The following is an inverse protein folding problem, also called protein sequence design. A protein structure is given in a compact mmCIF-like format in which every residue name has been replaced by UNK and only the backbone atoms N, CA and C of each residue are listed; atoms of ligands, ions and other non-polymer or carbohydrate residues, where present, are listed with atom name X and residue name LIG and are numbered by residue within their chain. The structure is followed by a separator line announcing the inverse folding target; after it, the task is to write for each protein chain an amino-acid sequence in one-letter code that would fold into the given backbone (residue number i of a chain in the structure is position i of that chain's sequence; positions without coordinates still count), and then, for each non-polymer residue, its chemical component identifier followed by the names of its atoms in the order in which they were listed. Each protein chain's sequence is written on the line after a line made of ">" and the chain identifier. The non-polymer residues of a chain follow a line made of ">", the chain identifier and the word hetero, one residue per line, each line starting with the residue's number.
data_IF_909908619450
#
_entry.id   IF_909908619450
#
_cell.length_a   1.000
_cell.length_b   1.000
_cell.length_c   1.000
_cell.angle_alpha   90.00
_cell.angle_beta   90.00
_cell.angle_gamma   90.00
#
_symmetry.space_group_name_H-M   'P 1'
#
loop_
_entity.id
_entity.type
_entity.pdbx_description
1 polymer ?
#
# COMPACT_ATOMS: atom_id res chain seq x y z
N UNK A 1 -29.42 27.44 15.01
CA UNK A 1 -27.98 26.94 15.91
C UNK A 1 -28.63 25.98 17.10
N UNK A 2 -29.56 25.92 17.75
CA UNK A 2 -29.81 25.40 19.44
C UNK A 2 -30.01 23.73 18.81
N UNK A 3 -30.80 22.92 17.64
CA UNK A 3 -31.01 22.05 17.32
C UNK A 3 -29.61 21.26 16.93
N UNK A 4 -28.93 21.82 16.37
CA UNK A 4 -27.06 21.61 16.09
C UNK A 4 -26.33 20.99 17.47
N UNK A 5 -26.51 21.84 18.29
CA UNK A 5 -25.97 21.51 19.73
C UNK A 5 -26.31 20.94 20.88
N UNK A 6 -28.21 20.50 20.46
CA UNK A 6 -28.40 19.59 21.15
C UNK A 6 -28.21 18.00 20.34
N UNK A 7 -28.12 17.88 18.98
CA UNK A 7 -27.73 16.97 18.58
C UNK A 7 -26.50 16.59 18.84
N UNK A 8 -25.48 17.33 19.43
CA UNK A 8 -24.35 17.13 19.17
C UNK A 8 -24.12 16.97 20.59
N UNK A 9 -24.61 17.35 21.75
CA UNK A 9 -24.97 16.49 23.14
C UNK A 9 -25.23 15.51 22.75
N UNK A 10 -26.01 15.19 22.47
CA UNK A 10 -27.07 13.70 22.45
C UNK A 10 -26.03 12.46 21.98
N UNK A 11 -25.43 12.82 20.66
CA UNK A 11 -23.98 12.44 20.46
C UNK A 11 -23.29 11.85 21.04
N UNK A 12 -22.51 13.42 22.06
CA UNK A 12 -21.44 12.59 22.55
C UNK A 12 -21.86 11.86 24.44
N UNK A 13 -23.23 12.06 24.71
CA UNK A 13 -23.78 11.47 25.69
C UNK A 13 -24.08 10.18 25.45
N UNK A 14 -24.38 9.83 24.15
CA UNK A 14 -24.65 8.15 23.89
C UNK A 14 -22.84 7.78 23.38
N UNK A 15 -21.90 8.31 23.29
CA UNK A 15 -20.61 7.82 22.42
C UNK A 15 -20.04 7.89 24.10
N UNK A 16 -20.08 8.69 25.05
CA UNK A 16 -19.40 8.35 26.30
C UNK A 16 -19.94 7.13 26.96
N UNK A 17 -21.09 6.88 26.64
CA UNK A 17 -21.94 5.68 27.33
C UNK A 17 -20.93 4.19 26.48
N UNK A 18 -21.28 4.30 25.47
CA UNK A 18 -20.19 2.83 24.66
C UNK A 18 -19.45 2.62 24.48
N UNK A 19 -18.32 3.74 25.02
CA UNK A 19 -17.06 3.61 25.78
C UNK A 19 -16.64 3.20 26.95
N UNK A 20 -17.72 2.85 27.74
CA UNK A 20 -17.67 2.31 28.89
C UNK A 20 -18.04 0.56 28.86
N UNK A 21 -18.52 0.15 27.60
CA UNK A 21 -19.01 -1.42 27.70
C UNK A 21 -17.74 -2.01 27.50
N UNK A 22 -17.01 -2.46 28.13
CA UNK A 22 -15.81 -4.03 28.65
C UNK A 22 -14.52 -3.47 27.91
N UNK A 23 -13.87 -2.62 28.90
CA UNK A 23 -12.77 -2.88 29.03
C UNK A 23 -12.39 -4.25 30.10
N UNK A 24 -12.86 -5.21 29.67
CA UNK A 24 -12.45 -6.97 29.96
C UNK A 24 -11.76 -6.82 30.32
N UNK A 25 -10.97 -7.10 31.68
CA UNK A 25 -9.55 -7.44 31.39
C UNK A 25 -9.21 -9.08 30.10
N UNK A 26 -8.15 -9.18 29.59
CA UNK A 26 -8.19 -10.41 28.29
C UNK A 26 -8.53 -11.67 28.81
N UNK A 27 -9.43 -12.08 28.33
CA UNK A 27 -9.17 -13.52 29.16
C UNK A 27 -8.04 -14.45 28.52
N UNK A 28 -7.84 -15.30 29.81
CA UNK A 28 -6.29 -16.23 29.29
C UNK A 28 -6.70 -17.03 28.04
N UNK A 29 -7.06 -17.21 27.43
CA UNK A 29 -7.46 -17.49 26.18
C UNK A 29 -7.07 -16.21 24.91
N UNK A 30 -7.56 -15.07 25.27
CA UNK A 30 -6.92 -13.81 24.63
C UNK A 30 -5.31 -13.63 24.66
N UNK A 31 -4.82 -13.57 25.70
CA UNK A 31 -3.86 -13.45 26.51
C UNK A 31 -2.66 -14.39 25.77
N UNK A 32 -3.47 -15.94 25.76
CA UNK A 32 -2.31 -16.73 24.87
C UNK A 32 -2.25 -16.36 23.28
N UNK A 33 -3.45 -16.43 22.80
CA UNK A 33 -3.35 -16.06 21.52
C UNK A 33 -2.37 -15.00 21.00
N UNK A 34 -2.42 -13.74 21.60
CA UNK A 34 -1.62 -12.83 21.83
C UNK A 34 -0.55 -13.06 21.80
N UNK A 35 -0.10 -13.94 22.45
CA UNK A 35 1.75 -13.77 22.79
C UNK A 35 2.13 -14.37 21.40
N UNK A 36 3.36 -13.91 21.20
CA UNK A 36 4.33 -13.93 19.66
C UNK A 36 4.54 -15.33 19.81
N UNK A 37 4.75 -16.29 20.87
CA UNK A 37 5.08 -17.52 20.38
C UNK A 37 3.74 -18.63 19.92
N UNK A 38 2.58 -18.28 20.42
CA UNK A 38 1.87 -18.60 19.48
C UNK A 38 1.84 -18.82 17.86
N UNK A 39 1.88 -17.43 17.61
CA UNK A 39 1.98 -17.22 15.91
C UNK A 39 3.65 -17.82 15.19
N UNK A 40 4.39 -17.76 16.40
CA UNK A 40 5.64 -18.78 15.52
C UNK A 40 5.96 -20.07 16.01
N UNK A 41 4.96 -20.73 16.44
CA UNK A 41 4.86 -22.43 16.64
C UNK A 41 4.03 -22.52 15.38
N UNK A 42 3.15 -22.30 15.48
CA UNK A 42 2.09 -22.03 14.01
C UNK A 42 2.45 -21.83 12.46
N UNK A 43 3.04 -21.32 12.26
CA UNK A 43 4.73 -20.71 11.51
C UNK A 43 5.41 -21.52 11.41
N UNK A 44 5.71 -22.27 12.35
CA UNK A 44 6.67 -23.57 12.26
C UNK A 44 6.03 -24.86 12.09
N UNK A 45 4.97 -24.66 12.16
CA UNK A 45 3.80 -26.23 12.12
C UNK A 45 3.35 -25.88 10.51
N UNK A 46 3.31 -24.84 9.63
CA UNK A 46 2.99 -24.38 8.41
C UNK A 46 4.16 -25.04 7.68
N UNK A 47 5.69 -24.73 7.88
CA UNK A 47 6.91 -24.74 7.41
C UNK A 47 6.93 -26.43 7.04
N UNK A 48 6.55 -26.44 8.11
CA UNK A 48 7.04 -28.05 8.41
C UNK A 48 5.64 -28.68 7.76
N UNK A 49 4.78 -28.91 7.60
CA UNK A 49 3.64 -29.07 6.49
C UNK A 49 3.89 -28.59 4.86
N UNK A 50 4.76 -27.85 4.68
CA UNK A 50 4.85 -27.52 3.67
C UNK A 50 5.96 -28.56 2.95
N UNK A 51 6.98 -28.61 4.00
CA UNK A 51 7.94 -29.77 3.75
C UNK A 51 7.33 -31.19 3.40
N UNK A 52 6.54 -31.42 4.33
CA UNK A 52 5.03 -32.71 3.94
C UNK A 52 4.85 -32.65 2.80
N UNK A 53 4.29 -31.56 2.48
CA UNK A 53 3.61 -31.93 0.91
C UNK A 53 4.81 -31.75 0.31
N UNK A 54 6.01 -31.17 -0.05
CA UNK A 54 6.55 -31.38 -0.59
C UNK A 54 7.10 -33.46 -0.83
N UNK A 55 7.25 -34.14 0.19
CA UNK A 55 7.65 -35.14 0.26
C UNK A 55 6.68 -36.29 -0.26
N UNK A 56 5.43 -36.04 0.37
CA UNK A 56 4.05 -36.85 -0.44
C UNK A 56 4.18 -36.63 -1.81
N UNK A 57 4.34 -35.18 -2.49
CA UNK A 57 4.17 -34.87 -4.15
C UNK A 57 4.76 -35.92 -4.86
N UNK A 58 6.20 -35.91 -4.16
CA UNK A 58 7.45 -37.21 -4.24
C UNK A 58 7.43 -38.52 -4.31
N UNK A 59 7.30 -38.75 -3.23
CA UNK A 59 6.34 -40.33 -3.15
C UNK A 59 5.26 -40.67 -3.94
N UNK A 60 4.31 -39.90 -4.11
CA UNK A 60 3.27 -40.11 -5.15
C UNK A 60 3.78 -40.08 -6.59
N UNK A 61 5.09 -39.70 -7.07
CA UNK A 61 5.54 -40.21 -8.44
C UNK A 61 6.27 -41.30 -8.44
N UNK A 62 6.91 -41.69 -7.05
CA UNK A 62 7.74 -43.19 -6.87
C UNK A 62 6.52 -44.14 -6.72
N UNK A 63 5.62 -44.01 -5.92
CA UNK A 63 4.22 -45.26 -5.68
C UNK A 63 3.37 -45.48 -5.94
N UNK A 64 3.44 -44.58 -7.57
CA UNK A 64 2.38 -45.42 -8.33
C UNK A 64 0.99 -43.85 -7.48
N UNK A 65 0.80 -43.41 -6.81
CA UNK A 65 -0.17 -42.54 -6.61
C UNK A 65 -0.98 -43.72 -5.48
N UNK A 66 0.09 -44.63 -4.70
CA UNK A 66 -0.45 -45.13 -3.54
C UNK A 66 0.27 -44.50 -1.90
N UNK A 67 -0.62 -43.31 -1.27
CA UNK A 67 -0.45 -43.05 -0.12
C UNK A 67 0.28 -43.99 0.66
N UNK A 68 1.12 -43.70 1.29
CA UNK A 68 1.73 -44.56 3.20
C UNK A 68 0.47 -44.25 3.95
N UNK A 69 0.10 -45.40 4.54
CA UNK A 69 -0.89 -44.49 6.18
C UNK A 69 -0.01 -43.40 6.56
N UNK A 70 1.46 -44.12 7.17
CA UNK A 70 1.89 -42.65 7.46
C UNK A 70 1.96 -41.12 7.40
N UNK A 71 1.75 -40.78 5.68
CA UNK A 71 1.74 -39.64 5.47
C UNK A 71 0.20 -39.18 5.84
N UNK A 72 -0.66 -40.16 5.15
CA UNK A 72 -2.20 -40.16 5.38
C UNK A 72 -2.47 -39.37 7.31
N UNK A 73 -1.55 -40.11 7.75
CA UNK A 73 -1.94 -39.33 9.27
C UNK A 73 -1.18 -38.43 9.65
N UNK A 74 -0.03 -38.15 9.04
CA UNK A 74 0.34 -36.74 9.39
C UNK A 74 -0.57 -35.43 9.03
N UNK A 75 -0.55 -36.04 7.36
CA UNK A 75 -2.03 -35.06 6.75
C UNK A 75 -3.18 -34.54 7.76
N UNK A 76 -3.84 -35.80 7.89
CA UNK A 76 -4.70 -35.59 9.24
C UNK A 76 -4.25 -34.70 10.51
N UNK A 77 -3.36 -35.06 11.01
CA UNK A 77 -2.64 -34.12 12.18
C UNK A 77 -2.82 -32.46 12.01
N UNK A 78 -2.15 -32.25 10.46
CA UNK A 78 -2.06 -30.61 10.29
C UNK A 78 -3.43 -30.13 10.07
N UNK A 79 -4.78 -30.85 9.45
CA UNK A 79 -5.42 -30.48 9.15
C UNK A 79 -6.11 -30.15 10.63
N UNK A 80 -6.46 -31.37 11.56
CA UNK A 80 -6.66 -31.24 13.13
C UNK A 80 -5.91 -29.87 13.54
N UNK A 81 -4.72 -29.40 13.98
CA UNK A 81 -3.66 -28.81 14.01
C UNK A 81 -4.40 -27.39 13.88
N UNK A 82 -4.72 -27.22 12.54
CA UNK A 82 -4.82 -25.57 12.09
C UNK A 82 -6.37 -25.33 12.37
N UNK A 83 -7.03 -26.40 12.52
CA UNK A 83 -8.62 -26.23 12.43
C UNK A 83 -8.47 -25.73 14.30
N UNK A 84 -7.87 -26.37 15.47
CA UNK A 84 -7.67 -26.03 16.47
C UNK A 84 -7.14 -24.79 16.91
N UNK A 85 -6.64 -24.08 15.58
CA UNK A 85 -5.63 -22.41 15.60
C UNK A 85 -6.62 -21.89 15.56
N UNK A 86 -7.40 -22.06 14.17
CA UNK A 86 -8.33 -21.27 13.70
C UNK A 86 -9.80 -21.17 15.07
N UNK A 87 -9.82 -22.06 15.48
CA UNK A 87 -11.18 -22.33 16.66
C UNK A 87 -10.78 -21.42 17.63
N UNK A 88 -8.94 -21.58 18.04
CA UNK A 88 -8.87 -20.59 19.05
C UNK A 88 -8.70 -19.09 19.31
N UNK A 89 -8.39 -18.93 17.77
CA UNK A 89 -8.28 -17.87 17.60
C UNK A 89 -10.17 -17.15 17.10
N UNK A 90 -10.95 -17.57 16.96
CA UNK A 90 -12.37 -17.04 17.00
C UNK A 90 -13.01 -17.34 17.92
N UNK A 91 -12.34 -18.16 19.31
CA UNK A 91 -12.89 -18.01 20.23
C UNK A 91 -12.23 -16.86 21.23
N UNK A 92 -11.06 -16.52 20.88
CA UNK A 92 -10.48 -15.24 21.40
C UNK A 92 -11.33 -13.62 21.43
N UNK A 93 -11.47 -14.04 19.70
CA UNK A 93 -11.99 -12.44 19.21
C UNK A 93 -13.50 -12.23 18.61
N UNK A 94 -14.13 -13.39 18.62
CA UNK A 94 -15.35 -13.64 18.27
C UNK A 94 -15.39 -13.34 16.69
N UNK A 95 -16.58 -13.08 16.66
CA UNK A 95 -17.21 -12.66 14.70
C UNK A 95 -16.94 -11.34 14.93
N UNK A 96 -16.35 -10.46 15.27
CA UNK A 96 -15.50 -9.39 15.12
C UNK A 96 -14.35 -9.32 14.81
N UNK A 97 -13.67 -10.46 14.28
CA UNK A 97 -12.38 -10.73 13.78
C UNK A 97 -12.86 -10.52 12.26
N UNK A 98 -13.78 -10.58 11.90
CA UNK A 98 -14.16 -11.10 10.29
C UNK A 98 -14.37 -9.45 9.66
N UNK A 99 -14.67 -8.47 10.74
CA UNK A 99 -15.23 -6.68 10.30
C UNK A 99 -13.46 -6.22 10.53
N UNK A 100 -12.33 -6.62 10.87
CA UNK A 100 -11.25 -6.35 11.10
C UNK A 100 -10.38 -6.24 9.93
N UNK A 101 -9.58 -4.79 9.73
CA UNK A 101 -8.40 -5.11 8.51
C UNK A 101 -7.88 -6.00 7.83
N UNK A 102 -7.32 -7.36 8.88
CA UNK A 102 -7.07 -8.42 8.66
C UNK A 102 -7.76 -9.50 8.24
N UNK A 103 -9.28 -9.30 7.44
CA UNK A 103 -10.30 -10.50 7.40
C UNK A 103 -10.24 -11.06 6.27
N UNK A 104 -9.32 -10.66 5.23
CA UNK A 104 -9.04 -11.36 3.71
C UNK A 104 -8.13 -12.71 4.24
N UNK A 105 -7.38 -12.77 5.38
CA UNK A 105 -6.45 -13.25 6.10
C UNK A 105 -7.09 -14.29 6.59
N UNK A 106 -8.06 -14.07 7.35
CA UNK A 106 -8.90 -14.98 8.43
C UNK A 106 -9.48 -15.63 7.69
N UNK A 107 -10.31 -15.19 6.49
CA UNK A 107 -10.97 -15.48 5.56
C UNK A 107 -10.28 -16.79 4.11
N UNK A 108 -8.75 -16.53 4.32
CA UNK A 108 -8.28 -17.70 3.49
C UNK A 108 -7.93 -18.69 4.27
N UNK A 109 -7.95 -18.40 5.76
CA UNK A 109 -7.56 -19.62 6.39
C UNK A 109 -8.97 -20.02 6.99
N UNK A 110 -9.97 -19.80 7.10
CA UNK A 110 -11.17 -20.61 6.67
C UNK A 110 -11.18 -21.38 5.43
N UNK A 111 -11.06 -21.05 4.16
CA UNK A 111 -11.70 -21.48 3.27
C UNK A 111 -10.04 -22.67 3.15
N UNK A 112 -8.88 -22.65 3.44
CA UNK A 112 -7.84 -23.52 3.77
C UNK A 112 -8.32 -24.48 4.96
N UNK A 113 -9.20 -24.10 5.97
CA UNK A 113 -9.42 -25.21 6.91
C UNK A 113 -10.55 -26.03 6.19
N UNK A 114 -11.73 -25.36 5.69
CA UNK A 114 -12.50 -25.73 4.87
C UNK A 114 -12.42 -26.99 4.30
N UNK A 115 -11.62 -26.82 3.33
CA UNK A 115 -10.96 -27.38 2.20
C UNK A 115 -9.89 -28.72 2.70
N UNK A 116 -9.42 -28.51 3.72
CA UNK A 116 -8.68 -29.88 4.29
C UNK A 116 -10.09 -30.80 4.94
N UNK A 117 -10.98 -29.97 5.62
CA UNK A 117 -11.69 -30.88 6.31
C UNK A 117 -12.56 -31.79 5.07
N UNK A 118 -13.21 -30.52 4.15
CA UNK A 118 -13.58 -31.47 3.04
C UNK A 118 -13.09 -32.74 2.33
N UNK A 119 -12.04 -32.64 2.17
CA UNK A 119 -10.94 -33.62 1.95
C UNK A 119 -10.58 -34.89 2.74
N UNK A 120 -10.79 -34.64 3.70
CA UNK A 120 -10.77 -35.50 4.89
C UNK A 120 -11.93 -36.21 5.00
N UNK A 121 -13.17 -35.36 4.46
CA UNK A 121 -14.46 -35.86 4.91
C UNK A 121 -14.75 -37.60 3.71
N UNK A 122 -14.61 -36.80 2.23
CA UNK A 122 -14.69 -37.28 1.00
C UNK A 122 -13.79 -38.73 1.04
N UNK A 123 -12.41 -38.46 1.80
CA UNK A 123 -11.50 -39.91 1.90
C UNK A 123 -11.86 -40.45 2.72
N UNK A 124 -12.84 -40.33 4.11
CA UNK A 124 -13.53 -41.25 5.28
C UNK A 124 -14.94 -41.75 4.81
N UNK A 125 -15.30 -41.20 3.77
CA UNK A 125 -16.89 -41.70 3.64
C UNK A 125 -16.29 -42.25 2.05
N UNK A 126 -15.54 -42.53 1.63
CA UNK A 126 -14.98 -43.39 0.45
C UNK A 126 -14.78 -44.67 0.76
N UNK A 127 -13.93 -44.64 2.09
CA UNK A 127 -13.21 -45.71 2.29
C UNK A 127 -14.37 -46.92 3.28
N UNK A 128 -14.70 -45.83 3.55
CA UNK A 128 -16.20 -46.60 4.35
C UNK A 128 -17.25 -47.26 3.46
N UNK A 129 -17.68 -47.00 2.26
CA UNK A 129 -18.42 -47.25 1.70
C UNK A 129 -17.63 -48.52 0.72
N UNK A 130 -15.75 -48.86 0.46
CA UNK A 130 -15.78 -49.47 0.15
C UNK A 130 -15.73 -50.93 1.10
N UNK A 131 -15.28 -50.66 2.53
CA UNK A 131 -14.71 -51.52 3.34
C UNK A 131 -16.08 -52.24 4.12
N UNK A 132 -17.77 -51.59 3.88
CA UNK A 132 -18.68 -51.83 4.18
C UNK A 132 -19.54 -52.11 3.01
N UNK A 133 -19.76 -53.61 3.23
CA UNK A 133 -20.47 -54.27 2.37
C UNK A 133 -22.45 -54.19 2.13
N UNK A 134 -22.52 -52.98 2.38
CA UNK A 134 -23.99 -52.36 2.47
C UNK A 134 -24.35 -51.60 1.49
N UNK A 135 -25.48 -51.68 0.73
CA UNK A 135 -26.00 -51.32 0.01
C UNK A 135 -26.12 -50.04 -0.63
N UNK A 136 -25.32 -48.82 -0.26
CA UNK A 136 -25.37 -47.26 -0.57
C UNK A 136 -24.62 -47.25 -1.50
N UNK A 137 -25.12 -47.43 -2.84
CA UNK A 137 -24.69 -47.51 -3.97
C UNK A 137 -24.70 -46.08 -4.13
N UNK A 138 -24.02 -45.29 -3.41
CA UNK A 138 -24.08 -43.43 -3.79
C UNK A 138 -23.49 -43.92 -5.31
N UNK A 139 -24.86 -43.17 -6.50
CA UNK A 139 -24.18 -43.18 -7.80
C UNK A 139 -22.42 -42.49 -8.18
N UNK A 140 -21.74 -42.78 -7.53
CA UNK A 140 -20.45 -41.72 -7.64
C UNK A 140 -20.03 -42.53 -8.64
N UNK A 141 -20.23 -43.56 -9.59
CA UNK A 141 -19.77 -43.92 -11.25
C UNK A 141 -20.06 -42.74 -11.94
N UNK A 142 -20.76 -41.66 -11.64
CA UNK A 142 -20.71 -40.74 -12.77
C UNK A 142 -19.97 -39.72 -12.17
N UNK A 143 -19.31 -39.42 -13.78
CA UNK A 143 -17.75 -38.52 -13.83
C UNK A 143 -17.79 -37.20 -13.28
N UNK A 144 -18.41 -37.29 -11.96
CA UNK A 144 -18.52 -36.04 -11.61
C UNK A 144 -17.42 -36.59 -9.56
N UNK A 145 -17.92 -37.73 -9.49
CA UNK A 145 -17.12 -38.09 -8.20
C UNK A 145 -15.04 -38.12 -8.65
N UNK A 146 -14.91 -38.43 -9.55
CA UNK A 146 -13.65 -38.54 -10.35
C UNK A 146 -12.79 -37.26 -10.25
N UNK A 147 -13.70 -36.45 -10.54
CA UNK A 147 -13.54 -34.71 -11.01
C UNK A 147 -13.39 -34.28 -9.48
N UNK A 148 -13.73 -34.50 -8.58
CA UNK A 148 -13.91 -33.81 -7.05
C UNK A 148 -12.46 -34.71 -6.96
N UNK A 149 -12.33 -36.04 -6.81
CA UNK A 149 -10.95 -36.08 -6.48
C UNK A 149 -10.00 -35.67 -7.20
N UNK A 150 -9.52 -35.29 -8.08
CA UNK A 150 -8.70 -34.06 -8.93
C UNK A 150 -8.54 -33.08 -8.17
N UNK A 151 -10.01 -32.20 -7.56
CA UNK A 151 -10.05 -31.17 -7.36
C UNK A 151 -9.33 -31.17 -5.97
N UNK A 152 -9.68 -31.84 -5.19
CA UNK A 152 -9.23 -32.01 -3.61
C UNK A 152 -7.76 -32.20 -3.73
N UNK A 153 -7.01 -33.06 -4.73
CA UNK A 153 -5.64 -32.74 -4.47
C UNK A 153 -4.98 -31.02 -5.13
N UNK A 154 -5.63 -30.76 -5.82
CA UNK A 154 -5.60 -28.92 -5.55
C UNK A 154 -5.66 -28.53 -4.88
N UNK A 155 -6.99 -28.57 -3.93
CA UNK A 155 -7.01 -27.79 -3.00
C UNK A 155 -6.29 -28.21 -1.87
N UNK A 156 -5.36 -29.15 -1.69
CA UNK A 156 -4.22 -29.02 -1.08
C UNK A 156 -2.77 -28.08 -0.94
N UNK A 157 -2.50 -28.09 -1.95
CA UNK A 157 -1.32 -27.09 -2.24
C UNK A 157 -1.86 -25.77 -2.07
N UNK A 158 -2.98 -25.64 -1.22
CA UNK A 158 -3.22 -24.07 -1.21
C UNK A 158 -3.01 -23.89 0.19
N UNK A 159 -2.57 -25.23 1.27
CA UNK A 159 -2.29 -24.73 2.35
C UNK A 159 -0.57 -24.05 2.28
N UNK A 160 -0.23 -24.18 0.94
CA UNK A 160 1.15 -23.58 0.95
C UNK A 160 1.08 -22.08 1.16
N UNK A 161 -0.10 -21.21 0.49
CA UNK A 161 -0.33 -19.74 0.85
C UNK A 161 -0.57 -19.80 2.26
N UNK A 162 -0.75 -20.17 3.43
CA UNK A 162 -0.84 -19.91 4.67
C UNK A 162 0.51 -19.27 5.07
N UNK A 163 1.56 -19.99 4.47
CA UNK A 163 2.88 -19.54 4.96
C UNK A 163 2.94 -17.95 4.72
N UNK A 164 2.16 -16.98 3.43
CA UNK A 164 2.64 -15.71 3.36
C UNK A 164 1.54 -14.53 4.50
N UNK A 165 0.51 -15.62 5.22
CA UNK A 165 -0.20 -15.18 6.72
C UNK A 165 0.65 -14.70 7.36
N UNK A 166 1.80 -15.71 7.90
CA UNK A 166 2.30 -15.96 9.03
C UNK A 166 3.80 -14.85 8.92
N UNK A 167 4.64 -14.78 8.33
CA UNK A 167 5.85 -14.14 7.66
C UNK A 167 4.92 -12.59 7.29
N UNK A 168 5.17 -11.92 8.27
CA UNK A 168 4.96 -10.33 8.07
C UNK A 168 5.62 -9.67 6.75
N UNK A 169 6.82 -10.08 6.68
CA UNK A 169 6.92 -9.56 5.25
C UNK A 169 6.58 -10.32 3.92
N UNK A 170 6.47 -11.46 4.32
CA UNK A 170 5.62 -11.65 2.99
C UNK A 170 4.32 -11.45 2.44
N UNK A 171 3.98 -11.07 3.69
CA UNK A 171 1.98 -10.59 3.62
C UNK A 171 2.01 -9.13 2.79
N UNK A 172 3.38 -8.75 3.30
CA UNK A 172 3.24 -6.64 2.91
C UNK A 172 3.59 -6.94 1.49
N UNK A 173 4.84 -7.96 1.11
CA UNK A 173 5.17 -7.75 -0.39
C UNK A 173 3.74 -8.17 -1.21
N UNK A 174 3.17 -9.46 -0.91
CA UNK A 174 2.35 -10.04 -1.66
C UNK A 174 0.72 -8.81 -1.67
N UNK A 175 0.55 -8.10 -0.37
CA UNK A 175 -0.51 -6.93 -0.56
C UNK A 175 0.25 -6.02 -1.06
N UNK A 176 1.44 -5.40 -1.55
CA UNK A 176 2.01 -4.54 -3.01
C UNK A 176 1.67 -4.98 -3.80
N UNK A 177 1.52 -6.51 -4.20
CA UNK A 177 1.81 -6.64 -5.79
C UNK A 177 0.20 -7.17 -5.70
N UNK A 178 -0.69 -7.53 -5.13
CA UNK A 178 -1.97 -7.03 -5.32
C UNK A 178 -2.47 -5.97 -5.94
N UNK A 179 -1.90 -4.61 -5.03
CA UNK A 179 -2.08 -4.01 -5.33
C UNK A 179 -1.85 -3.16 -6.71
N UNK A 180 -0.59 -3.66 -7.13
CA UNK A 180 0.02 -3.00 -8.09
C UNK A 180 -0.63 -3.64 -9.97
N UNK A 181 -1.59 -4.98 -9.37
CA UNK A 181 -2.15 -5.52 -9.93
C UNK A 181 -3.42 -5.10 -10.24
N UNK A 182 -3.99 -4.54 -9.37
CA UNK A 182 -5.22 -3.92 -10.11
C UNK A 182 -4.94 -2.46 -11.03
N UNK A 183 -3.77 -1.85 -11.20
CA UNK A 183 -2.98 -1.28 -12.20
C UNK A 183 -2.98 -1.59 -13.48
N UNK A 184 -2.51 -2.91 -13.25
CA UNK A 184 -1.86 -3.85 -15.05
C UNK A 184 -3.03 -4.34 -15.21
N UNK A 185 -3.99 -4.93 -14.65
CA UNK A 185 -5.20 -5.48 -15.22
C UNK A 185 -5.73 -4.39 -15.71
N UNK A 186 -5.90 -3.36 -16.39
CA UNK A 186 -6.44 -2.72 -17.45
C UNK A 186 -5.65 -2.31 -18.64
N UNK A 187 -4.04 -2.61 -18.21
CA UNK A 187 -3.28 -2.53 -18.94
C UNK A 187 -3.05 -3.52 -20.35
N UNK A 188 -2.97 -4.85 -19.10
CA UNK A 188 -3.44 -5.74 -20.01
C UNK A 188 -4.77 -6.24 -20.68
N UNK A 189 -5.90 -5.70 -20.31
CA UNK A 189 -7.19 -5.62 -20.97
C UNK A 189 -6.98 -4.73 -22.18
N UNK A 190 -6.50 -3.77 -22.12
CA UNK A 190 -5.85 -2.72 -23.65
C UNK A 190 -5.04 -3.58 -24.46
N UNK A 191 -3.91 -4.70 -23.95
CA UNK A 191 -3.17 -5.17 -24.65
C UNK A 191 -4.04 -6.57 -25.32
N UNK A 192 -4.58 -7.37 -24.52
CA UNK A 192 -5.62 -8.01 -25.18
C UNK A 192 -6.73 -7.94 -26.00
N UNK A 193 -7.40 -6.67 -25.73
CA UNK A 193 -8.29 -5.45 -27.19
C UNK A 193 -7.37 -5.25 -28.45
N UNK A 194 -6.11 -4.84 -28.11
CA UNK A 194 -5.04 -5.22 -29.53
C UNK A 194 -5.11 -6.39 -30.12
N UNK A 195 -4.20 -7.18 -29.65
CA UNK A 195 -4.32 -8.44 -29.54
C UNK A 195 -6.09 -9.25 -30.24
N UNK A 196 -6.50 -9.03 -29.32
CA UNK A 196 -8.32 -9.20 -30.40
C UNK A 196 -8.67 -8.67 -31.62
N UNK A 197 -8.30 -7.18 -31.73
CA UNK A 197 -9.11 -6.96 -33.25
C UNK A 197 -7.96 -7.03 -34.07
N UNK A 198 -6.21 -7.55 -34.42
CA UNK A 198 -5.83 -7.80 -35.30
C UNK A 198 -5.75 -9.47 -35.44
N UNK A 199 -6.36 -10.35 -34.23
CA UNK A 199 -6.86 -11.68 -34.53
C UNK A 199 -7.93 -11.64 -35.14
N UNK A 200 -8.83 -11.07 -35.32
CA UNK A 200 -10.24 -10.83 -36.16
C UNK A 200 -9.47 -10.80 -37.62
N UNK A 201 -8.84 -9.66 -37.72
CA UNK A 201 -9.14 -9.07 -39.03
C UNK A 201 -7.81 -10.46 -40.19
N UNK A 202 -6.65 -11.35 -38.98
CA UNK A 202 -5.74 -11.86 -39.48
C UNK A 202 -6.57 -13.13 -39.89
N UNK A 203 -7.41 -13.75 -39.10
CA UNK A 203 -8.33 -14.71 -39.23
C UNK A 203 -9.13 -14.56 -40.32
N UNK A 204 -9.81 -13.47 -40.31
CA UNK A 204 -10.91 -13.12 -41.65
C UNK A 204 -9.96 -12.62 -42.70
N UNK A 205 -9.02 -12.53 -42.95
CA UNK A 205 -7.86 -12.84 -43.92
C UNK A 205 -7.62 -13.97 -44.43
N UNK A 206 -7.27 -14.83 -44.07
CA UNK A 206 -7.08 -16.44 -44.01
C UNK A 206 -8.43 -17.13 -44.38
N UNK A 207 -9.71 -16.70 -43.39
CA UNK A 207 -10.76 -17.50 -44.26
C UNK A 207 -10.87 -16.93 -45.72
N UNK A 208 -11.27 -16.06 -45.89
CA UNK A 208 -11.44 -14.75 -47.26
C UNK A 208 -10.23 -15.67 -48.34
N UNK A 209 -9.41 -16.17 -48.29
CA UNK A 209 -8.15 -16.39 -49.23
C UNK A 209 -8.65 -17.79 -49.40
N UNK A 210 -8.90 -18.12 -48.34
CA UNK A 210 -8.75 -20.01 -48.37
C UNK A 210 -9.95 -20.76 -48.06
N UNK A 211 -10.83 -20.15 -48.10
CA UNK A 211 -12.06 -20.83 -47.19
C UNK A 211 -12.29 -21.48 -46.42
N UNK A 212 -12.63 -22.62 -46.10
CA UNK A 212 -13.03 -23.69 -45.32
C UNK A 212 -11.12 -24.59 -44.98
N UNK A 213 -11.02 -24.59 -43.77
CA UNK A 213 -9.75 -25.26 -43.11
C UNK A 213 -9.29 -26.38 -44.34
N UNK A 214 -10.62 -27.29 -44.37
CA UNK A 214 -11.02 -28.26 -45.46
C UNK A 214 -10.75 -28.47 -46.92
N UNK A 215 -9.96 -27.09 -47.23
CA UNK A 215 -9.84 -26.60 -48.84
C UNK A 215 -9.14 -28.11 -49.61
N UNK A 216 -9.60 -28.48 -50.29
CA UNK A 216 -8.52 -29.42 -51.01
C UNK A 216 -7.60 -29.04 -52.17
N UNK A 217 -7.64 -27.74 -52.35
CA UNK A 217 -6.61 -27.21 -53.46
C UNK A 217 -5.50 -26.52 -52.27
N UNK A 218 -5.49 -26.51 -50.82
CA UNK A 218 -4.36 -25.88 -49.89
C UNK A 218 -3.45 -27.04 -49.99
N UNK A 219 -2.00 -26.72 -50.52
CA UNK A 219 -0.81 -27.26 -50.07
C UNK A 219 -0.69 -27.88 -48.63
N UNK A 220 -0.24 -28.81 -48.47
CA UNK A 220 -0.35 -29.64 -47.16
C UNK A 220 0.43 -28.82 -46.06
N UNK A 221 1.43 -27.98 -46.14
CA UNK A 221 2.01 -27.26 -45.50
C UNK A 221 1.54 -26.28 -45.04
N UNK A 222 0.83 -25.64 -45.79
CA UNK A 222 -0.03 -24.18 -45.44
C UNK A 222 -1.28 -25.09 -44.55
N UNK A 223 -1.86 -25.60 -44.81
CA UNK A 223 -3.46 -26.31 -44.00
C UNK A 223 -2.16 -26.70 -42.86
N UNK A 224 -1.25 -26.82 -42.53
CA UNK A 224 -0.80 -27.45 -41.03
C UNK A 224 -0.45 -26.21 -40.35
N UNK A 225 0.49 -25.05 -41.39
CA UNK A 225 0.56 -23.92 -40.72
C UNK A 225 -0.51 -23.25 -39.77
N UNK A 226 -1.46 -22.75 -41.35
CA UNK A 226 -2.54 -21.78 -40.98
C UNK A 226 -3.57 -22.77 -39.80
N UNK A 227 -3.63 -23.98 -39.67
CA UNK A 227 -4.11 -24.90 -38.28
C UNK A 227 -3.27 -24.91 -37.51
N UNK A 228 -2.36 -24.73 -37.56
CA UNK A 228 -1.70 -24.03 -36.38
C UNK A 228 -1.55 -22.77 -35.34
N UNK A 229 -1.78 -22.02 -36.46
CA UNK A 229 -1.76 -20.29 -35.69
C UNK A 229 -3.18 -19.51 -36.09
N UNK A 230 -3.36 -19.88 -36.91
CA UNK A 230 -5.38 -19.36 -37.20
C UNK A 230 -6.55 -20.30 -37.63
N UNK A 231 -6.36 -21.61 -36.97
CA UNK A 231 -7.41 -22.31 -37.15
C UNK A 231 -8.24 -21.68 -35.79
N UNK A 232 -8.74 -20.77 -35.52
CA UNK A 232 -9.84 -20.16 -34.69
C UNK A 232 -9.19 -18.76 -34.10
N UNK A 233 -9.97 -18.42 -33.83
CA UNK A 233 -9.94 -16.81 -33.18
C UNK A 233 -8.89 -16.79 -31.64
N UNK A 234 -9.28 -17.91 -30.86
CA UNK A 234 -8.48 -18.27 -29.24
C UNK A 234 -7.08 -18.31 -29.94
N UNK A 235 -6.89 -19.17 -31.29
CA UNK A 235 -5.66 -19.93 -31.06
C UNK A 235 -4.52 -18.35 -32.19
N UNK A 236 -5.53 -17.69 -32.96
CA UNK A 236 -5.11 -16.36 -33.97
C UNK A 236 -4.40 -15.61 -32.48
N UNK A 237 -5.60 -15.27 -31.54
CA UNK A 237 -5.22 -14.50 -30.36
C UNK A 237 -3.78 -14.51 -29.58
N UNK A 238 -3.33 -16.18 -29.43
CA UNK A 238 -2.63 -17.37 -28.51
C UNK A 238 -1.33 -16.91 -29.79
N UNK A 239 -1.43 -17.33 -31.07
CA UNK A 239 0.11 -16.69 -31.61
C UNK A 239 0.27 -15.28 -31.57
N UNK A 240 -1.06 -14.66 -32.01
CA UNK A 240 -0.28 -13.22 -31.64
C UNK A 240 0.66 -12.56 -30.18
N UNK A 241 -0.08 -13.34 -29.13
CA UNK A 241 0.63 -13.13 -27.78
C UNK A 241 1.93 -13.96 -27.62
N UNK A 242 2.16 -14.63 -28.43
CA UNK A 242 3.16 -15.97 -28.77
C UNK A 242 4.18 -15.10 -29.34
N UNK A 243 4.10 -14.46 -30.29
CA UNK A 243 5.15 -13.95 -31.10
C UNK A 243 5.35 -12.84 -30.51
N UNK A 244 4.50 -12.04 -29.46
CA UNK A 244 5.54 -10.56 -28.38
C UNK A 244 6.16 -10.98 -27.45
N UNK A 245 5.47 -12.28 -27.13
CA UNK A 245 6.34 -12.98 -25.68
C UNK A 245 7.48 -13.87 -25.38
N UNK A 246 7.78 -13.98 -26.89
CA UNK A 246 8.58 -15.01 -27.12
C UNK A 246 8.67 -16.22 -27.04
N UNK A 247 7.18 -16.81 -27.56
CA UNK A 247 6.74 -18.26 -27.27
C UNK A 247 6.92 -18.86 -28.41
N UNK A 248 6.63 -18.31 -29.84
CA UNK A 248 7.22 -18.64 -30.92
C UNK A 248 7.82 -17.59 -32.30
N UNK A 249 8.91 -17.85 -32.74
CA UNK A 249 9.43 -16.73 -33.72
C UNK A 249 7.77 -16.51 -34.92
N UNK A 250 8.20 -14.58 -34.66
CA UNK A 250 7.29 -13.66 -35.47
C UNK A 250 7.22 -14.14 -36.86
N UNK A 251 8.76 -14.79 -37.43
CA UNK A 251 8.60 -15.65 -38.86
C UNK A 251 7.97 -16.33 -39.04
N UNK A 252 7.65 -17.16 -38.34
CA UNK A 252 6.68 -18.71 -38.62
C UNK A 252 5.79 -18.53 -38.73
N UNK A 253 4.76 -17.11 -37.99
CA UNK A 253 3.10 -17.21 -37.54
C UNK A 253 3.35 -15.87 -39.39
N UNK A 254 4.08 -15.50 -39.43
CA UNK A 254 4.02 -14.27 -40.66
C UNK A 254 4.61 -15.20 -42.29
N UNK A 255 4.89 -16.34 -42.29
CA UNK A 255 4.85 -17.38 -43.26
C UNK A 255 3.82 -17.23 -44.32
N UNK A 256 3.03 -18.13 -43.46
CA UNK A 256 1.30 -18.09 -44.40
C UNK A 256 0.68 -16.95 -44.84
N UNK A 257 0.92 -15.53 -44.08
CA UNK A 257 0.31 -14.52 -44.48
C UNK A 257 1.19 -13.87 -45.52
N UNK A 258 2.32 -14.22 -45.77
CA UNK A 258 3.03 -13.92 -47.01
C UNK A 258 3.00 -14.46 -47.93
N UNK A 259 1.89 -15.67 -48.37
CA UNK A 259 1.52 -16.45 -49.69
C UNK A 259 -0.03 -16.08 -49.67
N UNK A 260 -0.65 -15.28 -48.94
CA UNK A 260 -1.18 -14.44 -49.39
C UNK A 260 -1.35 -13.23 -50.04
N UNK A 261 -0.78 -12.37 -49.22
CA UNK A 261 -0.57 -10.71 -49.28
C UNK A 261 0.21 -10.09 -49.01
N UNK A 262 1.19 -9.35 -49.89
CA UNK A 262 2.22 -8.71 -49.45
C UNK A 262 1.61 -7.51 -48.47
N UNK A 263 0.30 -7.23 -48.73
CA UNK A 263 -0.50 -6.61 -47.36
C UNK A 263 -0.37 -6.82 -46.47
N UNK A 264 -0.98 -8.31 -46.18
CA UNK A 264 -0.85 -8.72 -44.79
C UNK A 264 0.46 -9.08 -44.23
N UNK A 265 1.35 -9.28 -44.77
CA UNK A 265 2.50 -9.23 -44.35
C UNK A 265 3.16 -7.81 -43.57
N UNK A 266 2.90 -6.47 -44.06
CA UNK A 266 2.58 -5.15 -43.46
C UNK A 266 1.98 -4.70 -42.63
N UNK A 267 0.40 -5.55 -42.19
CA UNK A 267 -0.19 -5.61 -41.34
C UNK A 267 0.90 -6.05 -40.33
N UNK A 268 0.72 -7.30 -40.47
CA UNK A 268 1.53 -8.24 -39.38
C UNK A 268 3.02 -7.28 -38.24
N UNK A 269 3.56 -6.90 -39.21
CA UNK A 269 4.95 -5.96 -39.20
C UNK A 269 4.50 -4.90 -38.32
N UNK A 270 3.05 -4.14 -38.55
CA UNK A 270 2.97 -3.49 -37.86
C UNK A 270 2.82 -3.54 -36.21
N UNK A 271 1.20 -4.50 -36.80
CA UNK A 271 0.99 -5.55 -35.49
C UNK A 271 2.49 -5.87 -34.16
N UNK A 272 3.43 -6.11 -34.81
CA UNK A 272 4.73 -6.38 -34.16
C UNK A 272 5.37 -5.24 -33.70
N UNK A 273 5.40 -4.13 -34.77
CA UNK A 273 6.14 -3.08 -34.27
C UNK A 273 5.25 -1.77 -33.29
N UNK A 274 4.02 -1.55 -33.19
CA UNK A 274 3.20 -1.21 -32.75
C UNK A 274 3.16 -2.27 -31.22
N UNK A 275 2.85 -3.06 -31.19
CA UNK A 275 2.95 -3.47 -29.39
C UNK A 275 4.53 -3.83 -29.37
N UNK A 276 5.22 -3.99 -30.16
CA UNK A 276 6.75 -4.15 -29.26
C UNK A 276 7.52 -2.95 -28.68
N UNK A 277 7.29 -1.83 -29.43
CA UNK A 277 7.67 -0.40 -29.56
C UNK A 277 6.86 0.60 -28.35
N UNK A 278 5.78 0.17 -28.93
CA UNK A 278 4.70 1.06 -28.00
C UNK A 278 3.95 0.69 -27.01
N UNK A 279 3.15 -0.22 -27.25
CA UNK A 279 2.27 -1.11 -25.87
C UNK A 279 2.87 -1.43 -25.17
N UNK A 280 4.27 -2.65 -25.27
CA UNK A 280 4.74 -2.95 -24.05
C UNK A 280 5.12 -1.79 -23.41
N UNK A 281 6.00 -0.83 -24.03
CA UNK A 281 6.77 0.20 -22.87
C UNK A 281 5.45 0.86 -21.76
N UNK A 282 4.27 0.99 -23.00
CA UNK A 282 3.37 1.46 -22.09
C UNK A 282 3.50 0.76 -20.86
N UNK A 283 2.89 -0.30 -20.61
CA UNK A 283 2.94 -1.43 -19.98
C UNK A 283 3.58 -1.28 -18.84
N UNK A 284 4.60 -1.74 -18.86
CA UNK A 284 5.91 -1.21 -18.30
C UNK A 284 5.66 -0.14 -17.43
N UNK A 285 5.78 0.73 -17.99
CA UNK A 285 5.80 2.54 -18.15
C UNK A 285 4.91 2.55 -16.69
N UNK A 286 3.28 1.85 -16.74
CA UNK A 286 1.70 1.94 -15.95
C UNK A 286 2.40 0.96 -14.27
N UNK A 287 3.38 -0.27 -15.10
CA UNK A 287 3.49 -1.23 -14.03
C UNK A 287 4.58 -0.10 -13.05
N UNK A 288 5.51 -0.05 -13.43
CA UNK A 288 6.87 1.14 -12.47
C UNK A 288 5.91 2.08 -11.66
N UNK A 289 5.27 2.50 -12.93
CA UNK A 289 4.49 4.20 -11.75
C UNK A 289 3.79 3.72 -10.79
N UNK A 290 2.96 2.30 -10.99
CA UNK A 290 1.86 2.16 -10.18
C UNK A 290 2.86 1.31 -8.33
N UNK A 291 3.74 1.00 -8.66
CA UNK A 291 4.38 0.58 -8.20
C UNK A 291 5.25 1.54 -6.98
N UNK A 292 6.05 2.73 -7.74
CA UNK A 292 6.43 3.64 -7.10
C UNK A 292 5.20 4.45 -6.30
N UNK A 293 3.89 4.52 -6.97
CA UNK A 293 2.63 4.88 -5.96
C UNK A 293 2.38 3.78 -4.87
N UNK A 294 2.70 2.62 -5.17
CA UNK A 294 2.03 1.89 -3.52
C UNK A 294 3.41 2.12 -2.73
N UNK A 295 4.66 2.39 -3.01
CA UNK A 295 5.65 2.58 -2.15
C UNK A 295 5.54 3.87 -1.36
N UNK A 296 4.89 5.28 -1.70
CA UNK A 296 4.81 6.26 -1.76
C UNK A 296 3.32 6.42 -0.74
N UNK A 297 2.59 5.17 -1.07
CA UNK A 297 1.32 5.29 -0.17
C UNK A 297 1.19 4.32 0.55
N UNK A 298 2.03 3.60 0.76
CA UNK A 298 2.65 2.94 2.50
C UNK A 298 2.98 4.14 3.42
N UNK A 299 3.86 5.74 2.82
CA UNK A 299 4.25 6.15 3.88
C UNK A 299 2.54 7.12 3.78
N UNK A 300 1.69 7.41 3.19
CA UNK A 300 0.59 8.60 3.18
C UNK A 300 -0.08 7.44 4.17
N UNK A 301 -0.22 6.35 4.27
CA UNK A 301 -1.34 5.39 4.90
C UNK A 301 -0.56 5.63 6.22
N UNK A 302 0.24 4.96 6.29
CA UNK A 302 1.39 5.18 7.76
C UNK A 302 0.64 6.13 8.52
N UNK A 303 0.65 7.82 7.73
CA UNK A 303 0.18 9.14 8.10
C UNK A 303 -0.92 9.13 8.53
N UNK A 304 -1.73 8.34 7.93
CA UNK A 304 -3.58 8.24 8.28
C UNK A 304 -3.64 6.98 9.13
N UNK A 305 -2.79 6.23 9.23
CA UNK A 305 -3.20 4.67 11.08
C UNK A 305 -2.32 5.76 11.78
N UNK A 306 -1.49 6.74 11.54
CA UNK A 306 -1.30 7.73 12.89
C UNK A 306 -2.39 8.55 13.54
N UNK A 307 -3.14 9.38 11.76
CA UNK A 307 -4.45 10.19 12.28
C UNK A 307 -5.76 9.48 13.05
N UNK A 308 -5.79 8.31 12.76
CA UNK A 308 -6.60 6.92 13.64
C UNK A 308 -6.49 6.93 15.21
N UNK A 309 -5.15 6.63 15.64
CA UNK A 309 -4.26 7.13 16.59
C UNK A 309 -4.07 8.30 17.30
N UNK A 310 -4.97 9.17 16.79
CA UNK A 310 -5.04 10.74 17.40
C UNK A 310 -4.70 11.06 18.70
N UNK A 311 -6.15 9.96 19.87
CA UNK A 311 -6.32 9.54 20.33
C UNK A 311 -5.45 8.83 21.63
N UNK A 312 -4.76 7.78 21.24
CA UNK A 312 -3.40 7.28 21.56
C UNK A 312 -2.18 8.18 21.82
N UNK A 313 -2.40 8.76 20.47
CA UNK A 313 -1.10 9.62 20.91
C UNK A 313 -1.25 11.17 21.70
N UNK A 314 -2.66 11.62 21.77
CA UNK A 314 -3.06 12.25 22.68
C UNK A 314 -2.44 12.21 24.26
N UNK A 315 -2.74 10.96 24.17
CA UNK A 315 -2.76 10.18 25.80
C UNK A 315 -1.55 10.19 26.35
N UNK A 316 -0.70 9.70 24.87
CA UNK A 316 0.80 9.82 25.52
C UNK A 316 1.68 10.96 25.66
N UNK A 317 0.87 11.89 24.61
CA UNK A 317 1.44 13.93 25.25
C UNK A 317 1.32 14.22 26.42
N UNK A 318 -0.11 13.55 26.78
CA UNK A 318 -0.46 14.59 28.25
C UNK A 318 0.52 13.35 29.23
N UNK A 319 0.19 12.14 29.01
CA UNK A 319 1.59 11.73 30.28
C UNK A 319 3.12 12.34 30.25
N UNK A 320 3.52 12.59 28.85
CA UNK A 320 4.63 13.80 28.76
C UNK A 320 4.71 14.98 29.17
N UNK A 321 3.71 15.63 29.09
CA UNK A 321 3.05 16.85 29.67
C UNK A 321 3.44 16.94 31.38
N UNK A 322 2.87 15.11 31.57
CA UNK A 322 2.66 15.28 33.55
C UNK A 322 4.03 14.99 33.56
N UNK A 323 5.22 14.15 33.19
CA UNK A 323 6.29 13.73 33.52
C UNK A 323 7.34 14.89 33.13
N UNK A 324 6.71 15.84 32.55
CA UNK A 324 7.75 17.46 32.88
C UNK A 324 7.66 18.09 33.82
N UNK A 325 6.64 17.73 34.56
CA UNK A 325 6.15 18.30 35.86
C UNK A 325 5.70 19.59 35.85
N UNK A 326 4.64 19.10 35.05
CA UNK A 326 3.29 20.17 34.54
C UNK A 326 1.77 19.97 35.36
N UNK A 327 1.95 18.55 36.06
CA UNK A 327 1.09 18.30 37.08
C UNK A 327 -0.06 19.18 37.91
N UNK A 328 0.82 20.30 38.80
CA UNK A 328 0.47 21.37 39.89
C UNK A 328 0.07 22.80 39.11
N UNK A 329 0.76 23.06 38.02
CA UNK A 329 1.02 24.32 37.28
C UNK A 329 -0.10 24.71 35.88
N UNK A 330 -0.23 23.28 34.88
CA UNK A 330 -0.72 23.53 33.69
C UNK A 330 -0.28 23.68 32.96
N UNK A 331 1.70 24.20 33.20
CA UNK A 331 2.20 24.76 32.33
C UNK A 331 3.76 24.27 32.22
N UNK A 332 4.21 24.63 31.10
CA UNK A 332 6.00 23.96 31.25
C UNK A 332 6.73 25.15 31.28
N UNK A 333 7.65 25.80 32.21
CA UNK A 333 8.38 26.57 31.82
C UNK A 333 9.70 26.02 31.16
N UNK A 334 10.25 26.94 30.20
CA UNK A 334 12.04 26.79 29.70
C UNK A 334 12.92 25.47 30.69
N UNK A 335 12.86 26.11 32.13
CA UNK A 335 14.14 25.59 32.89
C UNK A 335 13.50 24.36 33.39
N UNK A 336 11.80 24.02 33.20
CA UNK A 336 11.57 22.63 33.38
C UNK A 336 12.11 21.65 32.64
N UNK A 337 11.69 22.17 31.36
CA UNK A 337 11.94 21.50 30.43
C UNK A 337 13.12 20.90 29.82
N UNK A 338 14.08 22.19 30.25
CA UNK A 338 14.99 21.93 30.07
C UNK A 338 16.00 20.72 31.33
N UNK A 339 15.23 20.59 32.27
CA UNK A 339 15.81 19.70 33.39
C UNK A 339 14.66 18.47 33.07
N UNK A 340 13.88 18.11 32.36
CA UNK A 340 12.78 17.38 32.37
C UNK A 340 13.31 16.34 30.81
N UNK A 341 13.86 16.93 29.90
CA UNK A 341 14.18 16.44 28.29
C UNK A 341 15.47 15.86 28.22
N UNK A 342 16.31 16.25 29.66
CA UNK A 342 17.71 15.01 29.71
C UNK A 342 17.12 13.70 30.16
N UNK A 343 16.11 13.34 30.87
CA UNK A 343 15.32 12.18 31.34
C UNK A 343 15.67 11.20 30.07
N UNK A 344 15.96 10.12 30.10
CA UNK A 344 15.91 8.94 29.41
C UNK A 344 14.94 8.56 28.83
N UNK A 345 13.84 8.81 29.79
CA UNK A 345 12.49 8.03 29.15
C UNK A 345 11.52 9.41 28.38
N UNK A 346 12.03 10.76 28.70
CA UNK A 346 11.44 11.78 27.41
C UNK A 346 12.07 11.45 26.29
N UNK A 347 13.65 10.94 25.91
CA UNK A 347 14.24 10.83 25.43
C UNK A 347 13.35 10.25 24.07
N UNK A 348 13.01 9.16 24.92
CA UNK A 348 12.61 7.69 24.00
C UNK A 348 11.82 7.77 23.45
N UNK A 349 10.83 8.77 24.80
CA UNK A 349 9.36 8.87 23.91
C UNK A 349 9.05 10.15 22.75
N UNK A 350 10.31 11.27 23.06
CA UNK A 350 10.54 11.83 21.55
C UNK A 350 10.58 11.16 20.47
N UNK A 351 11.44 9.89 20.42
CA UNK A 351 11.79 9.27 19.45
C UNK A 351 10.55 8.76 19.17
N UNK A 352 10.37 7.84 20.04
CA UNK A 352 8.73 7.14 19.64
C UNK A 352 7.38 8.61 18.61
N UNK A 353 7.94 9.23 18.69
CA UNK A 353 7.08 10.57 18.09
C UNK A 353 8.05 10.66 16.71
N UNK A 354 9.06 10.42 16.32
CA UNK A 354 9.72 10.71 15.36
C UNK A 354 10.42 12.39 15.53
N UNK A 355 10.17 12.99 16.67
CA UNK A 355 10.98 14.01 17.30
C UNK A 355 12.29 13.68 17.54
N UNK A 356 13.24 14.54 16.94
CA UNK A 356 14.47 14.34 17.18
C UNK A 356 15.50 15.87 17.53
N UNK A 357 15.44 16.00 18.76
CA UNK A 357 15.30 17.08 19.70
C UNK A 357 17.04 17.19 20.10
N UNK A 358 18.18 17.94 19.66
CA UNK A 358 18.81 18.45 19.55
C UNK A 358 19.32 19.40 20.41
N UNK A 359 18.32 20.11 20.63
CA UNK A 359 18.67 21.93 21.35
C UNK A 359 17.41 22.00 21.97
N UNK A 360 17.42 22.03 23.01
CA UNK A 360 16.29 22.18 24.23
C UNK A 360 15.42 23.56 24.04
N UNK A 361 16.05 24.48 24.11
CA UNK A 361 16.21 25.95 23.36
C UNK A 361 15.73 26.14 22.36
N UNK A 362 15.80 25.90 21.12
CA UNK A 362 15.15 26.16 19.78
C UNK A 362 14.24 25.43 19.91
N UNK A 363 13.68 23.96 20.15
CA UNK A 363 12.08 23.14 20.42
C UNK A 363 11.60 23.87 21.47
N UNK A 364 11.92 24.36 22.67
CA UNK A 364 11.22 25.19 23.14
C UNK A 364 10.48 26.31 22.73
N UNK A 365 11.29 27.29 22.07
CA UNK A 365 10.71 28.41 21.53
C UNK A 365 10.03 27.86 19.78
N UNK A 366 10.23 26.62 19.54
CA UNK A 366 8.91 26.54 18.72
C UNK A 366 7.70 26.29 19.31
N UNK A 367 7.65 25.56 20.16
CA UNK A 367 6.41 25.22 21.04
C UNK A 367 5.57 26.47 21.85
N UNK A 368 6.54 27.57 22.45
CA UNK A 368 6.37 28.84 22.56
C UNK A 368 5.36 29.77 21.81
N UNK A 369 4.77 29.66 21.40
CA UNK A 369 3.69 30.39 19.98
C UNK A 369 3.51 31.68 20.28
N UNK A 370 3.12 32.15 21.93
CA UNK A 370 2.92 33.68 22.51
C UNK A 370 3.96 34.43 22.57
N UNK A 371 4.99 33.93 23.05
CA UNK A 371 6.22 34.38 23.95
C UNK A 371 6.16 34.62 25.08
N UNK A 372 5.26 34.07 25.41
CA UNK A 372 4.81 33.89 27.24
C UNK A 372 6.06 33.02 28.15
N UNK A 373 6.65 32.56 27.27
CA UNK A 373 7.67 32.10 28.18
C UNK A 373 7.43 30.92 29.12
N UNK A 374 6.00 30.22 28.64
CA UNK A 374 5.69 29.05 29.53
C UNK A 374 4.95 28.38 27.95
N UNK A 375 4.80 26.97 28.34
CA UNK A 375 4.02 26.43 27.37
C UNK A 375 2.96 25.68 27.64
N UNK A 376 1.59 26.01 27.45
CA UNK A 376 0.08 25.42 27.24
C UNK A 376 0.34 23.65 26.88
N UNK A 377 0.01 23.10 27.62
CA UNK A 377 -0.70 21.42 27.21
C UNK A 377 -1.18 21.77 26.06
N UNK A 378 -1.97 22.61 25.37
CA UNK A 378 -2.41 22.68 24.07
C UNK A 378 -1.18 22.89 23.00
N UNK A 379 -0.32 24.23 23.31
CA UNK A 379 0.63 24.48 22.77
C UNK A 379 1.73 23.58 22.64
N UNK A 380 1.99 22.68 23.46
CA UNK A 380 2.71 21.29 23.60
C UNK A 380 2.09 20.46 22.87
N UNK A 381 1.45 20.03 22.64
CA UNK A 381 0.70 19.41 21.89
C UNK A 381 0.25 19.72 20.25
N UNK A 382 0.04 21.02 19.80
CA UNK A 382 0.11 21.56 18.49
C UNK A 382 1.45 22.14 18.10
N UNK A 383 2.56 21.83 19.34
CA UNK A 383 3.85 22.08 18.91
C UNK A 383 4.31 20.69 18.25
N UNK A 384 4.23 19.64 19.04
CA UNK A 384 4.98 18.33 19.36
C UNK A 384 4.14 17.60 17.75
N UNK A 385 2.94 17.89 17.35
CA UNK A 385 2.42 17.52 16.68
C UNK A 385 2.90 18.16 14.63
N UNK A 386 3.05 19.89 15.22
CA UNK A 386 3.58 20.40 13.85
C UNK A 386 4.86 20.03 13.70
N UNK A 387 5.54 19.73 14.85
CA UNK A 387 7.43 19.39 14.55
C UNK A 387 8.21 18.52 13.81
N UNK A 388 6.94 17.23 13.50
CA UNK A 388 7.02 16.08 13.62
C UNK A 388 7.45 15.82 12.29
N UNK A 389 7.98 15.35 11.64
CA UNK A 389 8.26 14.48 10.07
C UNK A 389 9.17 16.01 9.40
N UNK A 390 8.84 15.47 7.61
CA UNK A 390 10.03 16.48 7.35
C UNK A 390 8.92 17.25 6.54
N UNK A 391 8.99 18.77 6.69
CA UNK A 391 8.64 19.73 6.23
C UNK A 391 7.85 19.70 4.55
N UNK A 392 6.65 20.09 4.76
CA UNK A 392 5.46 20.20 3.47
C UNK A 392 5.85 21.27 2.97
N UNK A 393 5.42 20.72 1.24
CA UNK A 393 5.36 21.71 0.24
C UNK A 393 4.51 22.75 0.81
N UNK A 394 3.72 23.14 1.78
CA UNK A 394 2.74 23.74 2.09
C UNK A 394 3.29 24.69 3.00
N UNK A 395 4.24 24.07 3.64
CA UNK A 395 4.99 24.71 5.16
C UNK A 395 5.81 25.56 4.47
N UNK A 396 6.42 25.24 3.06
CA UNK A 396 7.86 25.73 2.21
C UNK A 396 7.39 27.12 2.00
N UNK A 397 6.19 26.47 1.17
CA UNK A 397 4.61 27.95 0.54
C UNK A 397 4.71 28.97 1.70
N UNK A 398 4.58 28.51 3.26
CA UNK A 398 3.85 29.53 3.78
C UNK A 398 5.10 30.27 4.17
N UNK A 399 6.54 29.52 4.90
CA UNK A 399 7.79 30.19 5.23
C UNK A 399 7.92 31.37 3.83
N UNK A 400 7.95 31.08 2.44
CA UNK A 400 8.06 32.04 1.45
C UNK A 400 7.30 32.88 1.41
N UNK A 401 5.89 33.24 1.72
CA UNK A 401 4.89 33.98 1.61
C UNK A 401 4.96 35.01 3.06
N UNK A 402 5.56 34.79 4.06
CA UNK A 402 5.71 35.47 5.68
C UNK A 402 7.04 36.11 5.55
N UNK A 403 8.11 35.29 4.39
CA UNK A 403 9.35 35.84 4.15
C UNK A 403 9.18 37.29 3.38
N UNK A 404 8.19 36.80 1.85
CA UNK A 404 8.33 37.96 1.19
C UNK A 404 6.93 38.77 1.73
N UNK A 405 6.04 39.15 3.02
CA UNK A 405 5.41 39.90 3.46
C UNK A 405 6.28 40.83 4.33
N UNK A 406 7.74 39.78 5.10
CA UNK A 406 8.86 40.55 6.08
C UNK A 406 9.14 41.50 5.51
N UNK A 407 10.32 41.02 3.81
CA UNK A 407 10.21 41.97 3.33
C UNK A 407 9.86 43.08 2.52
N UNK A 408 8.47 43.06 2.40
CA UNK A 408 7.74 44.31 2.30
C UNK A 408 7.49 45.36 3.45
N UNK A 409 7.35 44.78 4.61
CA UNK A 409 7.29 45.35 6.29
C UNK A 409 8.52 46.08 6.52
N UNK A 410 9.72 45.31 6.29
CA UNK A 410 10.77 46.20 6.29
C UNK A 410 10.80 47.50 5.37
N UNK A 411 10.29 47.25 4.38
CA UNK A 411 10.80 47.92 3.40
C UNK A 411 9.69 49.59 3.60
N UNK A 412 8.52 48.98 4.31
CA UNK A 412 7.76 50.64 4.21
C UNK A 412 7.80 51.08 5.71
N UNK A 413 8.47 49.99 6.92
CA UNK A 413 9.61 50.77 7.89
C UNK A 413 10.59 51.37 7.70
N UNK A 414 11.24 51.25 6.74
CA UNK A 414 12.84 51.91 6.60
C UNK A 414 12.23 53.21 5.78
N UNK A 415 11.34 53.16 4.64
CA UNK A 415 10.73 54.40 4.18
C UNK A 415 9.60 55.51 5.62
N UNK A 416 9.44 54.79 6.46
CA UNK A 416 8.77 55.39 7.45
C UNK A 416 9.90 56.16 8.37
N UNK A 417 11.13 55.77 8.84
CA UNK A 417 12.29 56.10 9.09
C UNK A 417 13.22 57.09 8.81
N UNK A 418 13.19 56.77 7.20
CA UNK A 418 14.00 57.71 6.55
C UNK A 418 13.21 59.07 6.22
N UNK A 419 11.45 59.34 6.12
CA UNK A 419 11.04 59.92 6.31
C UNK A 419 10.91 61.27 7.57
N UNK A 420 10.96 60.42 8.73
CA UNK A 420 11.17 61.48 10.13
C UNK A 420 12.23 61.67 10.05
N UNK A 421 13.34 61.09 9.93
CA UNK A 421 14.69 61.55 10.03
C UNK A 421 15.16 62.57 9.09
N UNK A 422 14.54 62.54 7.93
CA UNK A 422 14.21 63.96 6.74
C UNK A 422 13.54 64.70 7.49
N UNK A 423 12.35 64.62 8.70
CA UNK A 423 12.20 66.20 9.06
C UNK A 423 12.79 66.57 9.94
N UNK A 424 13.34 65.34 10.46
CA UNK A 424 13.87 66.06 12.00
C UNK A 424 15.42 66.84 11.77
N UNK A 425 16.15 66.47 10.28
CA UNK A 425 17.11 67.20 9.52
C UNK A 425 16.35 68.46 9.09
N UNK A 426 15.20 68.57 8.42
CA UNK A 426 14.93 70.06 8.22
C UNK A 426 14.38 71.14 9.58
N UNK A 427 13.93 70.13 10.11
CA UNK A 427 13.73 70.81 11.76
C UNK A 427 15.01 71.53 12.13
N UNK A 428 16.39 70.84 12.24
CA UNK A 428 17.25 71.02 12.62
C UNK A 428 18.17 72.37 11.38
N UNK A 429 18.18 72.04 10.67
CA UNK A 429 18.52 73.06 9.61
C UNK A 429 18.00 74.49 9.72
N UNK A 430 16.54 74.52 10.38
CA UNK A 430 15.66 75.64 10.42
C UNK A 430 16.15 76.76 11.64
N UNK A 431 16.38 76.03 12.97
CA UNK A 431 16.90 76.11 13.81
C UNK A 431 18.25 76.44 14.16
N UNK A 432 19.28 75.76 12.89
CA UNK A 432 20.83 76.35 12.86
C UNK A 432 20.63 77.45 12.01
N UNK A 433 19.93 78.40 11.82
CA UNK A 433 20.36 79.53 11.04
C UNK A 433 21.19 79.98 10.64
N UNK A 434 22.29 80.17 9.75
CA UNK A 434 23.55 80.56 9.46
C UNK A 434 24.44 79.69 9.55
N UNK A 435 25.08 78.20 9.15
CA UNK A 435 26.37 78.05 8.59
C UNK A 435 25.91 76.76 7.54
N UNK A 436 26.53 77.06 6.02
CA UNK A 436 26.82 75.92 4.77
C UNK A 436 27.24 74.82 5.29
N UNK A 437 26.57 73.74 6.46
CA UNK A 437 26.87 72.67 6.44
C UNK A 437 25.86 71.47 5.81
N UNK A 438 24.45 72.09 5.67
CA UNK A 438 23.52 71.02 5.03
C UNK A 438 24.28 70.59 3.31
N UNK A 439 24.49 71.33 2.84
CA UNK A 439 24.40 70.96 1.20
C UNK A 439 25.62 69.64 1.17
N UNK A 440 26.50 69.64 1.84
CA UNK A 440 27.12 68.52 1.79
C UNK A 440 26.00 66.97 2.06
N UNK A 441 25.71 66.84 3.54
CA UNK A 441 25.21 65.94 3.83
C UNK A 441 23.96 65.10 2.67
N UNK A 442 23.18 65.96 2.28
CA UNK A 442 21.68 65.79 0.91
C UNK A 442 21.97 64.77 -0.07
N UNK A 443 23.59 65.71 -0.45
CA UNK A 443 24.41 65.11 -1.86
C UNK A 443 24.77 63.65 -1.65
N UNK A 444 25.43 63.72 -0.36
CA UNK A 444 26.43 61.65 -0.07
C UNK A 444 25.08 61.23 0.41
N UNK A 445 23.83 61.78 0.98
CA UNK A 445 22.80 60.11 1.45
C UNK A 445 21.86 60.07 0.02
N UNK A 446 21.43 60.80 -0.85
CA UNK A 446 21.48 60.53 -2.26
C UNK A 446 21.60 59.61 -2.79
N UNK A 447 23.13 59.61 -2.72
CA UNK A 447 24.09 58.84 -4.02
C UNK A 447 24.04 57.14 -2.83
N UNK A 448 23.74 56.89 -1.81
CA UNK A 448 23.55 56.06 -1.40
C UNK A 448 22.97 54.97 -1.54
N UNK A 449 21.27 55.55 -1.92
CA UNK A 449 20.06 55.18 -2.24
C UNK A 449 19.97 55.33 -3.65
N UNK A 450 20.45 54.12 -4.31
CA UNK A 450 19.74 53.78 -5.64
C UNK A 450 18.48 52.52 -4.91
N UNK A 451 17.47 52.81 -5.32
CA UNK A 451 16.38 51.94 -5.05
C UNK A 451 17.37 50.11 -6.51
N UNK A 452 17.52 49.25 -5.02
CA UNK A 452 18.01 48.42 -5.45
C UNK A 452 16.48 47.78 -6.42
N UNK A 453 16.58 47.74 -7.75
CA UNK A 453 15.63 46.67 -8.62
C UNK A 453 15.73 45.50 -8.20
N UNK A 454 14.75 44.89 -7.06
CA UNK A 454 14.96 43.40 -6.57
C UNK A 454 13.67 42.59 -7.60
N UNK A 455 13.49 43.32 -8.81
CA UNK A 455 12.66 42.58 -9.74
C UNK A 455 13.58 41.55 -10.88
N UNK A 456 14.88 42.19 -10.94
CA UNK A 456 16.00 41.72 -12.07
C UNK A 456 16.82 39.99 -11.62
N UNK A 457 16.51 39.25 -10.60
CA UNK A 457 17.08 38.25 -10.11
C UNK A 457 16.18 37.04 -9.52
N UNK A 458 15.40 37.08 -10.08
CA UNK A 458 14.34 35.94 -10.12
C UNK A 458 13.53 35.79 -11.58
N UNK A 459 14.65 35.45 -12.52
CA UNK A 459 14.43 34.58 -13.87
C UNK A 459 15.23 33.16 -13.96
#
# INVERSE_FOLDING_TARGET
>A
MDARISRQRYADENYGVHSLEELKDPTCLQKMVQHPGFDSFFAMVVILNCFFIAFEVQDSVWSDGQTSIFLMVTQYTFSITFTIELALRFAASGWRLLCGDEWSWILLDLVIVASGLTEMGVTLVTRMVNDGGGSVQVNLQGFKAFRIIRVTRILKTLRLVRVFRFIMALRTLVTSIVYTLKSLFWAMALLMLIIFVFSVLLVEAVSDHWGSLDNPNMPPEDAENIQAYFASLPHAMLSLFMSISGGVSWEEVISPLGKISNGWVVVYLFYISFTYFAVLNVVTGVFCQSAIDSAQNDHANVVQSMLANKEAHVEKIKELFSRLGADKTGLITYGMFEEGIQSPAVIEYFETLGLDVWDAWSFFKLLDLDAGGSVEIEEFFKGCLRLRGQARGVDLGKLLHDQRWLIKAQGRFQAYVEAKLGEMCEVLDQMNGSHKLAKTAKSNFMRGVSPVNMEERCA
#
